data_IF_953339273693
#
_entry.id   IF_953339273693
#
_cell.length_a   1.000
_cell.length_b   1.000
_cell.length_c   1.000
_cell.angle_alpha   90.00
_cell.angle_beta   90.00
_cell.angle_gamma   90.00
#
_symmetry.space_group_name_H-M   'P 1'
#
loop_
_entity.id
_entity.type
_entity.pdbx_description
1 polymer ?
#
# COMPACT_ATOMS: atom_id res chain seq x y z
N UNK A 1 -22.67 -65.92 2.02
CA UNK A 1 -21.35 -65.60 0.85
C UNK A 1 -22.88 -64.68 0.13
N UNK A 2 -22.79 -63.92 -0.44
CA UNK A 2 -22.13 -62.93 -1.43
C UNK A 2 -22.05 -61.36 -0.28
N UNK A 3 -20.88 -60.63 0.07
CA UNK A 3 -21.13 -59.30 0.63
C UNK A 3 -21.48 -58.23 -0.52
N UNK A 4 -22.29 -56.97 -0.21
CA UNK A 4 -22.25 -56.01 -1.19
C UNK A 4 -21.79 -55.04 -0.46
N UNK A 5 -20.66 -53.95 -0.75
CA UNK A 5 -20.58 -53.00 0.01
C UNK A 5 -21.28 -51.90 0.07
N UNK A 6 -21.49 -51.19 1.24
CA UNK A 6 -21.56 -50.18 1.91
C UNK A 6 -21.20 -48.93 1.56
N UNK A 7 -21.05 -48.04 0.36
CA UNK A 7 -20.12 -46.96 -0.08
C UNK A 7 -21.11 -45.50 -0.63
N UNK A 8 -22.90 -45.86 -0.56
CA UNK A 8 -23.39 -45.11 -1.49
C UNK A 8 -23.45 -43.71 -0.40
N UNK A 9 -23.03 -43.30 0.87
CA UNK A 9 -23.35 -42.33 1.12
C UNK A 9 -21.78 -41.79 1.17
N UNK A 10 -20.59 -41.96 0.33
CA UNK A 10 -19.39 -41.45 1.04
C UNK A 10 -18.95 -40.57 -0.07
N UNK A 11 -19.75 -40.12 -1.70
CA UNK A 11 -19.66 -39.61 -2.35
C UNK A 11 -20.10 -37.30 -2.53
N UNK A 12 -21.26 -37.35 -0.96
CA UNK A 12 -21.42 -35.64 -0.96
C UNK A 12 -19.91 -35.58 -0.37
N UNK A 13 -19.48 -36.19 0.79
CA UNK A 13 -18.26 -35.87 1.45
C UNK A 13 -16.71 -35.95 0.38
N UNK A 14 -16.73 -36.63 -0.40
CA UNK A 14 -15.78 -36.86 -1.29
C UNK A 14 -15.62 -35.89 -2.49
N UNK A 15 -16.73 -34.96 -2.67
CA UNK A 15 -16.93 -33.72 -3.72
C UNK A 15 -16.38 -32.49 -2.89
N UNK A 16 -17.12 -32.90 -1.93
CA UNK A 16 -16.83 -31.49 -0.92
C UNK A 16 -15.13 -31.43 -0.84
N UNK A 17 -14.21 -32.33 -0.13
CA UNK A 17 -12.35 -32.76 0.00
C UNK A 17 -11.85 -32.20 -1.06
N UNK A 18 -13.15 -32.75 -2.54
CA UNK A 18 -11.86 -32.34 -4.00
C UNK A 18 -12.65 -30.98 -4.08
N UNK A 19 -13.05 -29.71 -3.62
CA UNK A 19 -13.03 -28.63 -3.71
C UNK A 19 -12.48 -27.70 -2.59
N UNK A 20 -12.45 -28.31 -1.22
CA UNK A 20 -11.58 -27.77 -0.68
C UNK A 20 -10.29 -28.25 -0.23
N UNK A 21 -9.76 -28.87 -1.23
CA UNK A 21 -8.07 -29.28 -1.00
C UNK A 21 -7.30 -28.23 -1.52
N UNK A 22 -7.42 -28.18 -3.03
CA UNK A 22 -7.06 -26.99 -3.78
C UNK A 22 -7.34 -25.00 -3.52
N UNK A 23 -8.16 -25.52 -2.76
CA UNK A 23 -8.63 -24.17 -2.04
C UNK A 23 -7.51 -24.07 -0.49
N UNK A 24 -7.69 -25.18 -0.42
CA UNK A 24 -7.01 -25.14 1.47
C UNK A 24 -4.94 -24.80 0.84
N UNK A 25 -5.11 -25.48 -0.59
CA UNK A 25 -3.61 -25.61 -0.93
C UNK A 25 -3.33 -23.77 -1.85
N UNK A 26 -4.25 -22.85 -2.01
CA UNK A 26 -3.88 -22.17 -2.16
C UNK A 26 -3.88 -20.92 -1.37
N UNK A 27 -4.46 -21.04 -0.38
CA UNK A 27 -4.07 -20.82 1.01
C UNK A 27 -3.10 -20.61 1.29
N UNK A 28 -2.08 -21.97 1.40
CA UNK A 28 -0.87 -22.07 1.72
C UNK A 28 0.03 -21.88 1.09
N UNK A 29 0.03 -21.35 -0.43
CA UNK A 29 0.94 -20.79 -1.34
C UNK A 29 1.03 -19.58 -0.97
N UNK A 30 -0.17 -18.59 -0.61
CA UNK A 30 -0.42 -17.36 -0.64
C UNK A 30 0.66 -17.04 0.72
N UNK A 31 0.35 -17.55 1.89
CA UNK A 31 1.01 -17.72 3.21
C UNK A 31 2.65 -18.08 2.81
N UNK A 32 3.12 -18.36 2.08
CA UNK A 32 4.24 -18.93 2.19
C UNK A 32 5.19 -17.82 1.01
N UNK A 33 4.27 -16.90 0.57
CA UNK A 33 4.73 -15.53 -0.03
C UNK A 33 5.54 -14.39 0.37
N UNK A 34 4.87 -14.53 1.80
CA UNK A 34 4.87 -12.96 2.80
C UNK A 34 6.36 -13.22 3.08
N UNK A 35 7.25 -12.64 1.49
CA UNK A 35 8.54 -11.71 1.96
C UNK A 35 8.70 -10.70 3.41
N UNK A 36 9.49 -11.69 4.38
CA UNK A 36 9.89 -10.40 5.29
C UNK A 36 10.11 -8.96 5.03
N UNK A 37 9.93 -8.18 4.71
CA UNK A 37 9.21 -6.49 4.58
C UNK A 37 10.32 -5.94 5.36
N UNK A 38 11.74 -5.49 4.49
CA UNK A 38 12.62 -4.83 5.13
C UNK A 38 11.91 -3.39 6.02
N UNK A 39 12.59 -2.76 7.33
CA UNK A 39 12.05 -1.97 8.00
C UNK A 39 12.06 -0.85 6.70
N UNK A 40 11.34 -0.19 6.87
CA UNK A 40 10.44 0.84 5.64
C UNK A 40 10.83 2.47 6.62
N UNK A 41 12.13 2.82 6.25
CA UNK A 41 12.44 4.25 6.95
C UNK A 41 11.87 5.15 6.09
N UNK A 42 11.09 6.36 7.60
CA UNK A 42 10.38 7.14 7.30
C UNK A 42 11.20 8.31 7.15
N UNK A 43 10.80 9.50 6.02
CA UNK A 43 11.80 10.66 6.31
C UNK A 43 10.80 12.13 5.94
N UNK A 44 10.29 12.81 7.34
CA UNK A 44 9.28 13.74 7.19
C UNK A 44 10.29 15.01 6.87
N UNK A 45 10.04 15.77 5.95
CA UNK A 45 10.99 17.29 5.47
C UNK A 45 9.63 18.04 5.44
N UNK A 46 9.77 19.11 6.18
CA UNK A 46 9.18 20.38 6.40
C UNK A 46 9.99 21.37 6.12
N UNK A 47 9.27 22.33 5.49
CA UNK A 47 9.67 24.00 4.76
C UNK A 47 8.55 24.22 5.61
N UNK A 48 9.64 25.69 6.02
CA UNK A 48 8.79 27.21 6.80
C UNK A 48 8.65 27.44 5.50
N UNK A 49 7.44 28.64 5.13
CA UNK A 49 7.23 29.38 4.51
C UNK A 49 7.04 29.04 3.27
N UNK A 50 7.49 28.23 2.35
CA UNK A 50 7.05 27.56 1.28
C UNK A 50 5.81 27.87 0.51
N UNK A 51 5.40 28.28 -0.51
CA UNK A 51 4.47 29.01 -0.93
C UNK A 51 4.43 27.86 -2.37
N UNK A 52 2.83 27.71 -2.90
CA UNK A 52 2.60 26.60 -3.90
C UNK A 52 3.06 26.88 -5.33
N UNK A 53 3.42 28.05 -5.55
CA UNK A 53 4.05 28.30 -6.85
C UNK A 53 6.14 27.88 -7.07
N UNK A 54 6.21 28.29 -5.65
CA UNK A 54 7.76 28.20 -5.35
C UNK A 54 8.71 27.12 -5.71
N UNK A 55 8.38 26.36 -6.48
CA UNK A 55 9.38 25.11 -7.15
C UNK A 55 8.96 24.79 -8.45
N UNK A 56 10.14 24.54 -9.24
CA UNK A 56 9.77 23.77 -10.42
C UNK A 56 9.04 22.85 -10.77
N UNK A 57 8.60 22.04 -9.87
CA UNK A 57 7.54 20.96 -10.39
C UNK A 57 6.03 21.45 -10.10
N UNK A 58 6.39 22.58 -9.58
CA UNK A 58 4.92 23.41 -9.48
C UNK A 58 4.37 24.81 -10.67
N UNK A 59 5.73 24.98 -11.45
CA UNK A 59 5.96 25.85 -12.32
C UNK A 59 6.33 27.36 -12.06
N UNK A 60 7.51 27.49 -11.51
CA UNK A 60 7.75 28.54 -10.91
C UNK A 60 8.59 28.77 -12.42
N UNK A 61 8.96 30.12 -12.41
CA UNK A 61 9.09 30.16 -13.99
C UNK A 61 11.28 30.86 -13.99
N UNK A 62 11.84 30.44 -12.86
CA UNK A 62 12.41 30.77 -12.98
C UNK A 62 14.06 30.21 -12.04
N UNK A 63 12.93 30.09 -10.38
CA UNK A 63 13.89 29.24 -9.29
C UNK A 63 13.82 27.48 -9.60
N UNK A 64 14.75 26.78 -10.02
CA UNK A 64 15.24 25.79 -9.70
C UNK A 64 15.43 24.92 -9.12
N UNK A 65 14.37 23.59 -8.63
CA UNK A 65 14.57 22.84 -7.30
C UNK A 65 14.94 21.34 -8.45
N UNK A 66 15.75 21.29 -8.76
CA UNK A 66 16.33 19.73 -9.50
C UNK A 66 16.20 18.65 -8.76
N UNK A 67 16.29 18.33 -7.93
CA UNK A 67 16.33 17.54 -6.38
C UNK A 67 14.60 17.07 -6.03
N UNK A 68 13.76 18.36 -5.74
CA UNK A 68 12.37 18.04 -5.56
C UNK A 68 11.54 17.67 -6.55
N UNK A 69 12.04 18.51 -7.71
CA UNK A 69 11.39 17.98 -9.56
C UNK A 69 11.96 16.58 -9.39
N UNK A 70 13.00 15.84 -9.44
CA UNK A 70 13.10 14.77 -9.41
C UNK A 70 12.16 13.72 -8.39
N UNK A 71 11.84 14.16 -7.21
CA UNK A 71 11.40 13.47 -5.91
C UNK A 71 9.81 13.69 -6.19
N UNK A 72 9.54 14.41 -6.66
CA UNK A 72 7.89 14.73 -7.22
C UNK A 72 7.58 13.82 -8.77
N UNK A 73 8.87 13.74 -9.73
CA UNK A 73 8.49 12.95 -10.66
C UNK A 73 8.85 11.46 -10.85
N UNK A 74 9.16 10.89 -9.60
CA UNK A 74 9.53 9.75 -8.95
C UNK A 74 7.98 9.19 -8.23
N UNK A 75 7.72 9.94 -7.50
CA UNK A 75 6.75 10.04 -6.83
C UNK A 75 5.40 10.27 -6.81
N UNK A 76 4.75 10.83 -5.64
CA UNK A 76 3.16 11.19 -6.16
C UNK A 76 3.03 12.61 -5.76
N UNK A 77 2.80 13.72 -6.64
CA UNK A 77 2.80 14.94 -6.21
C UNK A 77 1.46 15.67 -5.80
N UNK A 78 0.93 16.06 -4.94
CA UNK A 78 -0.35 16.88 -4.35
C UNK A 78 -0.32 18.06 -5.02
N UNK A 79 -1.74 18.04 -5.61
CA UNK A 79 -1.74 19.82 -6.40
C UNK A 79 -2.90 20.61 -5.13
N UNK A 80 -3.59 19.96 -4.39
CA UNK A 80 -4.58 20.80 -3.54
C UNK A 80 -4.22 19.90 -1.98
N UNK A 81 -2.87 20.01 -2.02
CA UNK A 81 -2.34 20.03 -0.45
C UNK A 81 -2.29 21.66 0.45
N UNK A 82 -3.49 21.64 1.76
CA UNK A 82 -3.77 22.60 2.51
C UNK A 82 -3.29 22.43 3.80
N UNK A 83 -1.90 23.16 4.49
CA UNK A 83 -2.42 23.95 5.83
C UNK A 83 -3.29 23.54 6.39
N UNK A 84 -3.25 23.42 7.54
CA UNK A 84 -4.37 23.23 8.72
C UNK A 84 -4.44 24.45 9.46
N UNK A 85 -3.47 25.74 9.01
CA UNK A 85 -3.61 26.86 9.14
C UNK A 85 -2.29 27.38 8.73
N UNK A 86 -2.75 29.10 8.26
CA UNK A 86 -1.68 29.97 7.60
C UNK A 86 -0.97 30.11 8.85
N UNK A 87 -0.35 29.60 10.24
CA UNK A 87 0.80 29.91 11.33
C UNK A 87 1.85 29.07 11.07
N UNK A 88 2.57 29.09 11.21
CA UNK A 88 4.27 28.14 11.52
C UNK A 88 3.43 27.05 13.14
N UNK A 89 3.03 28.03 13.91
CA UNK A 89 3.09 26.80 15.23
C UNK A 89 1.69 26.21 15.42
N UNK A 90 0.45 26.39 14.52
CA UNK A 90 -0.54 25.47 14.69
C UNK A 90 -0.29 24.65 13.45
N UNK A 91 0.26 25.14 12.31
CA UNK A 91 0.53 24.01 11.15
C UNK A 91 1.48 22.75 11.29
N UNK A 92 2.43 23.27 11.98
CA UNK A 92 3.13 22.31 12.70
C UNK A 92 2.51 21.34 13.83
N UNK A 93 1.92 22.07 14.55
CA UNK A 93 1.15 20.90 15.73
C UNK A 93 -0.50 19.81 15.18
N UNK A 94 -0.24 20.57 13.97
CA UNK A 94 -1.35 19.52 13.29
C UNK A 94 -0.69 18.43 12.59
N UNK A 95 0.67 18.65 12.61
CA UNK A 95 1.08 17.13 11.75
C UNK A 95 1.44 16.35 12.52
N UNK A 96 2.25 16.37 14.08
CA UNK A 96 1.83 15.55 15.15
C UNK A 96 1.52 15.20 15.92
#
# INVERSE_FOLDING_TARGET
MIGGNGTRWSTPVRLLKLALLPFLLLCIVGIASAKDAEPTNLLLIVVDDLGFGDLGSYGHPVIQTPNLDDLADKGIRFTQYYSASALCSPSRAAML
#
